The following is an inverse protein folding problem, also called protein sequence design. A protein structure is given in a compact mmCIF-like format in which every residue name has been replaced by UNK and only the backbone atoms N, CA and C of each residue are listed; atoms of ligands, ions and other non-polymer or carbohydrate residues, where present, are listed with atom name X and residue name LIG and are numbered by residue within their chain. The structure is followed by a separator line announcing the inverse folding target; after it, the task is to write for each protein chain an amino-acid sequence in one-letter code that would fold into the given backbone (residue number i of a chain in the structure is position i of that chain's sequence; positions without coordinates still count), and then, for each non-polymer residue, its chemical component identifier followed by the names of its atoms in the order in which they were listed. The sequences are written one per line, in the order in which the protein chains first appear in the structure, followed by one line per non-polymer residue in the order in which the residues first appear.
data_IF_834500546067
#
_entry.id   IF_834500546067
#
_cell.length_a   1.000
_cell.length_b   1.000
_cell.length_c   1.000
_cell.angle_alpha   90.00
_cell.angle_beta   90.00
_cell.angle_gamma   90.00
#
_symmetry.space_group_name_H-M   'P 1'
#
loop_
_entity.id
_entity.type
_entity.pdbx_description
1 polymer ?
#
# COMPACT_ATOMS: atom_id res chain seq x y z
N UNK A 1 -12.44 -7.41 -53.28
CA UNK A 1 -12.76 -8.23 -52.57
C UNK A 1 -12.01 -8.55 -51.10
N UNK A 2 -12.70 -8.15 -50.17
CA UNK A 2 -12.41 -8.02 -48.89
C UNK A 2 -11.12 -9.49 -48.24
N UNK A 3 -10.00 -9.63 -47.63
CA UNK A 3 -10.20 -9.36 -46.28
C UNK A 3 -8.51 -9.32 -45.49
N UNK A 4 -8.54 -8.22 -44.38
CA UNK A 4 -8.60 -8.50 -43.34
C UNK A 4 -7.30 -8.70 -42.69
N UNK A 5 -6.37 -7.55 -41.86
CA UNK A 5 -6.80 -7.20 -40.31
C UNK A 5 -6.44 -9.13 -39.76
N UNK A 6 -4.46 -8.41 -39.17
CA UNK A 6 -4.30 -9.07 -38.02
C UNK A 6 -3.94 -8.62 -36.78
N UNK A 7 -5.36 -7.79 -36.46
CA UNK A 7 -5.25 -7.43 -35.14
C UNK A 7 -4.72 -8.67 -33.90
N UNK A 8 -3.36 -7.97 -33.46
CA UNK A 8 -3.07 -9.04 -32.71
C UNK A 8 -3.70 -8.71 -31.09
N UNK A 9 -4.93 -9.66 -30.96
CA UNK A 9 -5.72 -9.46 -29.57
C UNK A 9 -4.66 -10.04 -28.68
N UNK A 10 -4.42 -9.30 -27.98
CA UNK A 10 -3.21 -10.13 -26.96
C UNK A 10 -4.26 -10.27 -25.57
N UNK A 11 -4.42 -11.94 -25.47
CA UNK A 11 -5.53 -12.10 -24.57
C UNK A 11 -4.91 -11.96 -23.56
N UNK A 12 -5.55 -11.21 -22.51
CA UNK A 12 -5.48 -10.82 -20.78
C UNK A 12 -5.97 -12.38 -20.48
N UNK A 13 -4.76 -12.96 -20.66
CA UNK A 13 -5.46 -14.21 -19.26
C UNK A 13 -6.57 -14.19 -18.72
N UNK A 14 -7.58 -14.98 -18.40
CA UNK A 14 -7.88 -14.81 -17.67
C UNK A 14 -7.81 -16.09 -16.25
N UNK A 15 -8.26 -14.65 -14.94
CA UNK A 15 -8.26 -15.56 -14.05
C UNK A 15 -9.56 -15.41 -13.18
N UNK A 16 -10.29 -16.40 -13.93
CA UNK A 16 -11.76 -17.14 -12.97
C UNK A 16 -10.81 -17.97 -11.75
N UNK A 17 -10.37 -16.82 -10.41
CA UNK A 17 -9.99 -17.44 -9.27
C UNK A 17 -12.12 -17.74 -8.62
N UNK A 18 -11.82 -19.37 -8.81
CA UNK A 18 -12.67 -19.69 -7.69
C UNK A 18 -12.24 -19.41 -6.48
N UNK A 19 -13.85 -18.77 -6.14
CA UNK A 19 -14.66 -18.45 -4.49
C UNK A 19 -13.57 -18.73 -3.14
N UNK A 20 -12.99 -20.22 -3.19
CA UNK A 20 -12.07 -20.39 -2.12
C UNK A 20 -10.49 -19.74 -1.89
N UNK A 21 -9.90 -19.44 -3.05
CA UNK A 21 -8.89 -18.81 -3.39
C UNK A 21 -8.97 -17.11 -3.33
N UNK A 22 -10.25 -16.57 -3.54
CA UNK A 22 -10.68 -15.31 -3.13
C UNK A 22 -10.25 -15.00 -1.68
N UNK A 23 -11.26 -15.95 -0.92
CA UNK A 23 -11.37 -15.71 0.57
C UNK A 23 -9.92 -15.76 1.52
N UNK A 24 -9.33 -17.08 1.19
CA UNK A 24 -7.89 -17.17 1.01
C UNK A 24 -6.87 -16.03 1.07
N UNK A 25 -7.08 -15.52 -0.40
CA UNK A 25 -6.28 -14.21 -0.44
C UNK A 25 -6.27 -13.14 -0.12
N UNK A 26 -7.69 -12.50 0.03
CA UNK A 26 -7.98 -11.35 1.06
C UNK A 26 -7.85 -11.47 2.10
N UNK A 27 -7.95 -12.81 3.14
CA UNK A 27 -7.63 -12.71 4.77
C UNK A 27 -6.08 -12.56 4.27
N UNK A 28 -4.79 -13.07 3.89
CA UNK A 28 -4.10 -13.00 3.64
C UNK A 28 -3.43 -11.36 3.46
N UNK A 29 -4.24 -10.68 2.28
CA UNK A 29 -3.66 -9.32 1.88
C UNK A 29 -4.09 -8.54 3.22
N UNK A 30 -5.53 -8.68 3.81
CA UNK A 30 -5.68 -7.99 4.69
C UNK A 30 -4.73 -7.71 5.89
N UNK A 31 -4.12 -9.34 5.98
CA UNK A 31 -2.64 -9.24 6.90
C UNK A 31 -2.07 -8.15 6.68
N UNK A 32 -1.76 -8.78 5.70
CA UNK A 32 -0.03 -8.20 4.92
C UNK A 32 -0.34 -6.43 5.38
N UNK A 33 -1.86 -6.07 4.84
CA UNK A 33 -1.66 -4.40 4.65
C UNK A 33 -1.75 -4.33 6.67
N UNK A 34 -2.33 -5.24 6.98
CA UNK A 34 -2.79 -4.50 8.85
C UNK A 34 -0.83 -4.43 9.15
N UNK A 35 -0.46 -5.38 9.27
CA UNK A 35 1.26 -5.38 9.29
C UNK A 35 1.92 -4.59 8.87
N UNK A 36 1.77 -4.19 7.59
CA UNK A 36 2.60 -2.55 6.76
C UNK A 36 1.98 -1.28 7.58
N UNK A 37 0.74 -1.02 7.62
CA UNK A 37 0.25 -0.18 8.72
C UNK A 37 1.29 -0.25 9.94
N UNK A 38 1.28 -1.22 10.68
CA UNK A 38 2.21 -0.96 12.00
C UNK A 38 3.39 -1.12 11.64
N UNK A 39 4.01 -1.69 10.80
CA UNK A 39 5.63 -1.30 10.63
C UNK A 39 5.72 0.19 10.05
N UNK A 40 4.86 0.97 9.55
CA UNK A 40 4.86 2.06 8.97
C UNK A 40 4.69 3.03 9.84
N UNK A 41 3.82 2.98 11.01
CA UNK A 41 3.47 3.96 12.28
C UNK A 41 4.31 3.63 12.84
N UNK A 42 5.62 2.50 13.01
CA UNK A 42 6.75 2.11 13.93
C UNK A 42 8.02 2.89 13.07
N UNK A 43 8.08 3.25 11.87
CA UNK A 43 8.97 3.58 10.97
C UNK A 43 8.95 5.29 11.29
N UNK A 44 7.72 5.91 11.11
CA UNK A 44 7.31 7.53 11.35
C UNK A 44 7.82 7.49 12.73
N UNK A 45 7.61 6.61 13.51
CA UNK A 45 7.86 7.13 15.31
C UNK A 45 9.07 6.30 15.51
N UNK A 46 9.86 6.22 14.81
CA UNK A 46 11.25 5.85 15.08
C UNK A 46 12.00 7.51 14.17
N UNK A 47 11.20 7.98 13.37
CA UNK A 47 11.76 8.99 12.32
C UNK A 47 13.07 8.75 11.10
N UNK A 48 12.70 7.08 10.75
CA UNK A 48 14.12 6.54 9.93
C UNK A 48 13.18 7.11 8.46
N UNK A 49 14.43 7.42 7.99
CA UNK A 49 13.49 8.24 6.47
C UNK A 49 13.76 7.07 5.55
N UNK A 50 15.18 6.41 5.75
CA UNK A 50 15.38 5.34 5.42
C UNK A 50 14.02 3.96 4.97
N UNK A 51 13.49 3.69 6.52
CA UNK A 51 12.40 2.68 6.46
C UNK A 51 11.37 2.96 6.40
N UNK A 52 11.05 4.72 6.13
CA UNK A 52 9.79 5.45 6.01
C UNK A 52 9.66 5.04 4.07
N UNK A 53 10.61 5.05 4.03
CA UNK A 53 10.89 5.06 2.21
C UNK A 53 10.41 3.75 1.78
N UNK A 54 11.48 2.32 2.53
CA UNK A 54 11.00 1.07 2.12
C UNK A 54 9.93 0.61 2.23
N UNK A 55 9.03 1.42 2.68
CA UNK A 55 7.35 1.15 2.89
C UNK A 55 6.28 1.43 1.91
N UNK A 56 7.24 2.90 1.17
CA UNK A 56 6.41 3.48 0.35
C UNK A 56 6.53 3.05 -0.79
N UNK A 57 5.42 2.98 -2.05
CA UNK A 57 5.45 2.91 -2.95
C UNK A 57 6.83 3.94 -3.77
N UNK A 58 7.13 3.84 -4.65
CA UNK A 58 7.91 4.10 -5.77
C UNK A 58 8.35 5.68 -5.43
N UNK A 59 7.13 6.63 -6.01
CA UNK A 59 6.27 7.72 -6.24
C UNK A 59 6.41 8.71 -4.58
N UNK A 60 5.90 7.92 -3.68
CA UNK A 60 5.96 8.74 -1.86
C UNK A 60 7.59 8.43 -1.88
N UNK A 61 8.44 7.62 -1.91
CA UNK A 61 9.13 7.30 -1.52
C UNK A 61 10.76 8.15 -1.46
N UNK A 62 10.37 9.03 -2.76
CA UNK A 62 11.30 9.60 -3.48
C UNK A 62 11.83 10.85 -2.22
N UNK A 63 10.85 11.73 -1.65
CA UNK A 63 11.29 12.98 -0.90
C UNK A 63 11.96 12.29 0.75
N UNK A 64 11.54 10.95 0.69
CA UNK A 64 12.50 10.57 2.14
C UNK A 64 14.04 9.80 1.99
N UNK A 65 13.92 9.53 0.58
CA UNK A 65 15.46 9.06 -0.53
C UNK A 65 16.29 10.52 -0.60
N UNK A 66 15.33 11.42 -0.64
CA UNK A 66 16.74 12.61 -0.93
C UNK A 66 16.70 13.15 1.10
N UNK A 67 16.06 12.84 1.52
CA UNK A 67 16.15 13.71 2.86
C UNK A 67 17.49 12.25 3.74
N UNK A 68 17.61 10.89 3.27
CA UNK A 68 18.89 10.29 3.34
C UNK A 68 19.72 10.82 2.89
N UNK A 69 19.87 11.54 1.87
CA UNK A 69 21.62 12.26 1.69
C UNK A 69 22.39 13.60 2.18
N UNK A 70 21.13 13.89 2.88
CA UNK A 70 21.25 14.96 3.84
C UNK A 70 21.19 14.72 5.24
N UNK A 71 21.89 13.49 5.47
CA UNK A 71 21.71 13.21 7.12
C UNK A 71 21.67 14.42 8.23
N UNK A 72 21.55 15.56 8.32
CA UNK A 72 21.86 16.59 8.96
C UNK A 72 20.41 16.55 10.23
N UNK A 73 19.13 15.55 9.88
CA UNK A 73 18.14 15.26 10.69
C UNK A 73 18.26 14.21 12.05
N UNK A 74 17.81 15.27 13.32
CA UNK A 74 17.61 14.23 14.05
C UNK A 74 16.48 13.39 14.37
N UNK A 75 16.83 11.92 14.70
CA UNK A 75 15.94 10.93 14.95
C UNK A 75 14.85 10.94 15.75
N UNK A 76 13.66 11.24 15.20
CA UNK A 76 12.77 11.29 16.05
C UNK A 76 12.29 10.40 17.11
N UNK A 77 12.57 10.42 17.97
CA UNK A 77 12.02 9.24 18.84
C UNK A 77 10.26 9.76 19.73
N UNK A 78 9.54 9.86 18.61
CA UNK A 78 7.90 10.21 18.93
C UNK A 78 7.42 9.18 19.24
N UNK A 79 6.08 9.86 20.29
CA UNK A 79 5.30 8.62 20.94
C UNK A 79 4.73 7.79 19.99
N UNK A 80 4.29 6.52 19.62
CA UNK A 80 4.01 5.52 18.75
C UNK A 80 2.51 6.48 18.31
N UNK A 81 1.42 6.79 17.51
CA UNK A 81 0.37 7.17 17.54
C UNK A 81 -0.10 5.62 17.37
N UNK A 82 -1.65 5.82 18.64
CA UNK A 82 -2.73 4.73 19.00
C UNK A 82 -3.75 4.91 18.13
N UNK A 83 -3.42 3.92 17.26
CA UNK A 83 -4.84 3.73 16.42
C UNK A 83 -5.67 2.34 16.45
N UNK A 84 -6.80 2.20 15.68
CA UNK A 84 -7.39 1.04 16.11
C UNK A 84 -7.57 0.97 14.16
N UNK A 85 -7.41 -0.45 13.61
CA UNK A 85 -7.51 -0.95 12.09
C UNK A 85 -8.42 -0.94 11.84
N UNK A 86 -9.43 -0.03 11.03
CA UNK A 86 -10.62 -0.35 10.58
C UNK A 86 -10.73 -1.51 9.46
N UNK A 87 -12.04 -1.74 8.84
CA UNK A 87 -11.89 -2.63 7.64
C UNK A 87 -11.10 -2.64 6.53
N UNK A 88 -10.11 -3.38 6.07
CA UNK A 88 -9.59 -3.46 4.73
C UNK A 88 -10.06 -3.89 3.47
N UNK A 89 -10.25 -2.55 2.31
CA UNK A 89 -10.62 -3.43 0.92
C UNK A 89 -10.06 -3.53 -0.14
N UNK A 90 -9.79 -4.56 -0.24
CA UNK A 90 -9.02 -5.18 -1.29
C UNK A 90 -9.60 -4.76 -2.95
N UNK A 91 -9.24 -4.76 -3.89
CA UNK A 91 -9.57 -4.76 -5.60
C UNK A 91 -8.01 -4.71 -5.94
N UNK A 92 -7.74 -5.79 -6.29
CA UNK A 92 -6.70 -6.12 -7.46
C UNK A 92 -5.22 -6.41 -6.42
N UNK A 93 -4.47 -5.03 -7.47
CA UNK A 93 -3.28 -4.23 -6.65
C UNK A 93 -3.80 -3.30 -5.64
N UNK A 94 -4.93 -2.62 -5.68
CA UNK A 94 -5.35 -1.12 -4.87
C UNK A 94 -5.99 -2.08 -3.87
N UNK A 95 -6.00 -1.63 -2.47
CA UNK A 95 -6.53 -1.16 -1.30
C UNK A 95 -6.34 -0.07 -0.24
N UNK A 96 -7.42 0.25 0.50
CA UNK A 96 -7.55 0.92 1.56
C UNK A 96 -8.03 0.11 2.64
N UNK A 97 -7.45 1.00 4.04
CA UNK A 97 -7.86 0.60 5.10
C UNK A 97 -8.19 2.42 5.62
N UNK A 98 -9.04 1.83 6.77
CA UNK A 98 -9.61 3.10 7.87
C UNK A 98 -8.55 2.83 9.18
N UNK A 99 -7.71 3.86 9.14
CA UNK A 99 -7.45 4.39 11.20
C UNK A 99 -8.66 4.95 12.06
N UNK A 100 -8.82 4.34 13.10
CA UNK A 100 -9.57 5.34 13.89
C UNK A 100 -8.62 5.88 15.27
N UNK A 101 -8.80 6.92 15.44
CA UNK A 101 -7.22 7.30 16.53
C UNK A 101 -8.38 7.70 17.60
N UNK A 102 -7.50 7.89 19.02
CA UNK A 102 -8.12 7.29 20.22
C UNK A 102 -8.95 9.18 20.36
N UNK A 103 -8.67 9.91 19.97
CA UNK A 103 -9.43 11.38 19.80
C UNK A 103 -10.45 11.37 18.61
N UNK A 104 -11.00 10.27 18.15
CA UNK A 104 -11.95 10.24 17.49
C UNK A 104 -11.87 10.54 15.81
N UNK A 105 -10.78 11.47 15.57
CA UNK A 105 -10.30 10.93 14.54
C UNK A 105 -10.17 9.98 13.36
N UNK A 106 -10.34 10.22 12.16
CA UNK A 106 -10.41 8.78 11.45
C UNK A 106 -9.85 9.43 10.06
N UNK A 107 -8.89 8.83 9.46
CA UNK A 107 -7.71 8.30 8.49
C UNK A 107 -7.49 7.62 7.65
N UNK A 108 -7.81 7.88 5.78
CA UNK A 108 -8.00 6.66 5.24
C UNK A 108 -6.55 6.26 4.69
N UNK A 109 -5.60 5.32 4.38
CA UNK A 109 -4.41 5.36 4.22
C UNK A 109 -5.07 4.38 2.68
N UNK A 110 -4.22 4.33 1.57
CA UNK A 110 -4.14 3.70 0.50
C UNK A 110 -3.41 2.75 0.19
N UNK A 111 -3.24 1.59 -0.35
CA UNK A 111 -2.13 1.23 -0.92
C UNK A 111 -2.17 0.04 -1.90
N UNK A 112 -0.46 -0.11 -2.61
CA UNK A 112 -0.36 -0.51 -3.96
C UNK A 112 0.31 -1.66 -3.64
N UNK A 113 -0.17 -2.49 -4.90
CA UNK A 113 0.54 -3.66 -4.80
C UNK A 113 1.76 -3.89 -5.65
N UNK A 114 3.18 -3.78 -5.53
CA UNK A 114 3.99 -3.56 -6.38
C UNK A 114 5.16 -4.59 -6.65
N UNK A 115 5.60 -5.48 -7.59
CA UNK A 115 5.80 -6.48 -7.64
C UNK A 115 5.79 -7.59 -6.56
N UNK A 116 4.16 -7.92 -6.61
CA UNK A 116 3.97 -8.46 -5.25
C UNK A 116 3.63 -8.22 -3.53
N UNK A 117 4.56 -7.32 -3.53
CA UNK A 117 4.58 -6.38 -2.38
C UNK A 117 3.90 -5.40 -2.08
N UNK A 118 2.69 -5.17 -0.70
CA UNK A 118 2.02 -3.97 -0.35
C UNK A 118 3.09 -2.91 -0.03
N UNK A 119 2.31 -1.81 -0.64
CA UNK A 119 3.22 -0.51 -0.11
C UNK A 119 2.09 0.73 0.23
N UNK A 120 2.83 1.56 1.20
CA UNK A 120 1.64 2.58 1.19
C UNK A 120 2.08 3.78 -0.21
N UNK A 121 1.09 3.90 -0.48
CA UNK A 121 0.49 5.35 -1.54
C UNK A 121 -0.23 5.30 -1.83
N UNK A 122 -0.86 6.85 -1.42
CA UNK A 122 -2.20 7.78 -1.67
C UNK A 122 -2.10 8.06 -2.92
N UNK A 123 -1.83 7.59 -4.19
CA UNK A 123 -2.48 7.30 -5.89
C UNK A 123 -3.07 6.32 -5.62
N UNK A 124 -2.72 5.16 -5.12
CA UNK A 124 -3.74 4.28 -5.57
C UNK A 124 -5.47 4.10 -5.04
N UNK A 125 -5.73 5.32 -4.50
CA UNK A 125 -7.04 6.44 -4.00
C UNK A 125 -8.08 5.87 -5.33
N UNK A 126 -7.20 6.31 -6.47
CA UNK A 126 -7.64 6.51 -8.11
C UNK A 126 -7.59 5.01 -8.84
N UNK A 127 -7.67 3.81 -8.03
CA UNK A 127 -7.57 2.24 -8.10
C UNK A 127 -8.94 2.04 -8.09
N UNK A 128 -9.60 2.60 -6.43
CA UNK A 128 -10.31 1.93 -5.81
C UNK A 128 -11.60 2.31 -6.39
#
# INVERSE_FOLDING_TARGET
MYAALAVIVIAVGGGIATIAAYHHYHNSDSTKIKALINAFSESVSKGNPQEIAGLMCREEAEPYLDSVADPGGEVANADKPKFKIGGVVVRGNAASANLLFQDNHSQTMYFRKEEGRWTVCAPAKDQL
#
